data_IF_270388081155
#
_entry.id   IF_270388081155
#
_cell.length_a   1.000
_cell.length_b   1.000
_cell.length_c   1.000
_cell.angle_alpha   90.00
_cell.angle_beta   90.00
_cell.angle_gamma   90.00
#
_symmetry.space_group_name_H-M   'P 1'
#
loop_
_entity.id
_entity.type
_entity.pdbx_description
1 polymer ?
#
# COMPACT_ATOMS: atom_id res chain seq x y z
N UNK A 1 12.59 55.86 10.15
CA UNK A 1 13.82 54.91 9.49
C UNK A 1 13.55 54.68 8.20
N UNK A 2 14.79 55.37 7.39
CA UNK A 2 14.32 55.35 6.19
C UNK A 2 15.08 54.31 5.41
N UNK A 3 13.84 53.79 4.56
CA UNK A 3 14.79 52.11 3.43
C UNK A 3 15.89 52.19 3.08
N UNK A 4 16.45 53.91 2.37
CA UNK A 4 18.17 53.70 1.99
C UNK A 4 19.22 53.61 2.83
N UNK A 5 18.87 53.78 4.20
CA UNK A 5 19.85 53.50 5.43
C UNK A 5 20.38 51.75 5.55
N UNK A 6 19.06 50.94 5.03
CA UNK A 6 19.32 49.85 5.38
C UNK A 6 20.46 49.15 4.47
N UNK A 7 20.23 49.63 3.28
CA UNK A 7 21.25 49.13 1.80
C UNK A 7 22.25 49.79 1.82
N UNK A 8 22.67 50.35 2.91
CA UNK A 8 23.98 50.76 3.09
C UNK A 8 25.38 49.92 3.05
N UNK A 9 25.18 49.25 4.15
CA UNK A 9 26.00 48.00 4.17
C UNK A 9 25.91 46.58 3.50
N UNK A 10 27.20 45.98 3.11
CA UNK A 10 27.51 45.09 1.83
C UNK A 10 26.48 44.09 2.55
N UNK A 11 26.60 44.24 4.05
CA UNK A 11 26.16 42.05 4.94
C UNK A 11 24.40 42.17 4.03
N UNK A 12 23.97 43.57 4.94
CA UNK A 12 22.37 44.20 4.53
C UNK A 12 22.39 43.92 2.66
N UNK A 13 22.98 44.21 1.53
CA UNK A 13 23.01 44.17 0.60
C UNK A 13 22.39 42.37 -0.12
N UNK A 14 23.62 41.52 0.61
CA UNK A 14 23.68 40.30 0.37
C UNK A 14 22.96 39.42 0.94
N UNK A 15 22.17 39.88 2.43
CA UNK A 15 21.35 39.08 2.78
C UNK A 15 19.88 39.18 2.16
N UNK A 16 19.79 40.11 1.57
CA UNK A 16 18.50 40.71 1.07
C UNK A 16 18.49 39.90 -0.35
N UNK A 17 19.76 40.29 -1.34
CA UNK A 17 19.39 39.46 -2.19
C UNK A 17 19.66 37.42 -2.02
N UNK A 18 19.88 36.89 -1.16
CA UNK A 18 19.84 35.86 -0.86
C UNK A 18 18.67 35.87 -0.24
N UNK A 19 18.36 36.28 0.67
CA UNK A 19 16.10 36.14 0.69
C UNK A 19 15.71 36.14 -0.39
N UNK A 20 15.96 37.52 -1.55
CA UNK A 20 15.45 37.30 -2.85
C UNK A 20 14.90 36.32 -3.28
N UNK A 21 15.77 35.45 -3.20
CA UNK A 21 16.28 34.15 -4.18
C UNK A 21 16.03 33.42 -3.59
N UNK A 22 16.18 33.02 -2.32
CA UNK A 22 15.11 31.35 -1.81
C UNK A 22 13.62 31.66 -2.01
N UNK A 23 12.86 33.09 -1.65
CA UNK A 23 11.69 32.86 -1.62
C UNK A 23 11.47 32.72 -3.17
N UNK A 24 12.14 33.49 -4.17
CA UNK A 24 11.87 33.07 -5.73
C UNK A 24 11.74 31.63 -5.96
N UNK A 25 12.88 30.80 -5.40
CA UNK A 25 12.95 29.48 -5.46
C UNK A 25 11.95 28.69 -4.80
N UNK A 26 11.34 28.96 -3.89
CA UNK A 26 10.15 28.14 -2.86
C UNK A 26 8.80 28.70 -3.78
N UNK A 27 8.46 29.32 -4.16
CA UNK A 27 7.44 29.89 -5.04
C UNK A 27 7.29 29.29 -6.48
N UNK A 28 8.73 29.11 -6.84
CA UNK A 28 8.56 28.32 -7.97
C UNK A 28 8.11 26.90 -7.70
N UNK A 29 9.03 26.23 -6.33
CA UNK A 29 8.60 24.95 -6.73
C UNK A 29 7.45 24.40 -6.10
N UNK A 30 6.95 25.48 -4.95
CA UNK A 30 5.40 25.45 -4.37
C UNK A 30 4.02 26.08 -5.92
N UNK A 31 4.45 26.23 -6.57
CA UNK A 31 3.67 26.69 -8.45
C UNK A 31 4.09 25.07 -8.85
N UNK A 32 5.05 24.53 -9.32
CA UNK A 32 5.63 23.30 -9.70
C UNK A 32 5.02 21.75 -8.77
N UNK A 33 5.02 21.97 -7.84
CA UNK A 33 4.35 21.17 -6.79
C UNK A 33 2.64 21.42 -6.81
N UNK A 34 2.07 22.37 -6.75
CA UNK A 34 0.59 22.31 -6.76
C UNK A 34 -0.12 22.34 -8.29
N UNK A 35 0.92 22.57 -8.88
CA UNK A 35 -0.05 21.83 -10.76
C UNK A 35 0.74 20.91 -11.31
N UNK A 36 1.85 20.73 -11.77
CA UNK A 36 1.88 19.70 -12.18
C UNK A 36 2.64 18.59 -11.53
N UNK A 37 3.32 18.04 -10.42
CA UNK A 37 3.88 17.42 -9.35
C UNK A 37 2.29 17.26 -8.58
N UNK A 38 1.35 17.73 -8.46
CA UNK A 38 0.15 17.29 -7.83
C UNK A 38 0.03 15.84 -7.38
N UNK A 39 -0.44 14.95 -8.77
CA UNK A 39 -0.80 13.71 -8.40
C UNK A 39 -0.20 13.02 -8.12
N UNK A 40 1.48 13.19 -8.33
CA UNK A 40 2.32 13.03 -8.01
C UNK A 40 2.74 12.77 -6.21
N UNK A 41 2.48 14.04 -5.92
CA UNK A 41 3.06 13.97 -4.65
C UNK A 41 1.69 13.35 -3.67
N UNK A 42 0.39 13.43 -4.17
CA UNK A 42 -0.99 12.80 -3.56
C UNK A 42 -0.57 11.48 -3.61
N UNK A 43 -0.06 11.05 -4.86
CA UNK A 43 -0.16 9.01 -4.93
C UNK A 43 0.52 8.96 -4.06
N UNK A 44 1.99 9.17 -3.41
CA UNK A 44 2.66 9.30 -2.33
C UNK A 44 2.07 9.24 -1.27
N UNK A 45 1.37 10.36 -0.62
CA UNK A 45 0.80 10.73 0.51
C UNK A 45 -0.56 9.73 0.67
N UNK A 46 -0.81 9.01 -0.22
CA UNK A 46 -1.82 8.13 0.05
C UNK A 46 -3.31 7.77 -0.74
N UNK A 47 -2.74 8.92 -1.62
CA UNK A 47 -4.35 9.50 -2.85
C UNK A 47 -5.43 10.47 -2.31
N UNK A 48 -6.26 10.92 -3.20
CA UNK A 48 -6.86 11.91 -2.83
C UNK A 48 -8.14 11.36 -2.23
N UNK A 49 -8.79 12.22 -1.14
CA UNK A 49 -9.92 11.90 -0.65
C UNK A 49 -10.60 12.31 -1.46
N UNK A 50 -12.18 11.43 -1.66
CA UNK A 50 -13.00 11.48 -2.08
C UNK A 50 -13.50 13.20 -1.11
N UNK A 51 -13.64 14.05 -2.01
CA UNK A 51 -14.65 15.32 -1.55
C UNK A 51 -16.01 14.75 -1.56
N UNK A 52 -16.64 15.07 -1.12
CA UNK A 52 -18.14 15.27 -1.32
C UNK A 52 -19.23 16.10 -0.69
N UNK A 53 -19.90 16.17 -2.30
CA UNK A 53 -20.85 17.60 -1.70
C UNK A 53 -21.40 18.04 -0.59
N UNK A 54 -21.48 19.15 -0.50
CA UNK A 54 -22.31 19.49 0.86
C UNK A 54 -23.25 18.83 1.53
N UNK A 55 -23.93 17.87 2.33
CA UNK A 55 -24.77 16.77 2.86
C UNK A 55 -25.18 15.53 1.73
N UNK A 56 -24.00 15.08 1.18
CA UNK A 56 -23.45 13.91 0.27
C UNK A 56 -23.19 13.18 1.63
N UNK A 57 -23.55 12.08 1.77
CA UNK A 57 -22.99 11.01 2.32
C UNK A 57 -21.78 10.01 1.98
N UNK A 58 -20.95 9.54 2.39
CA UNK A 58 -19.85 8.46 1.43
C UNK A 58 -20.40 7.50 1.32
N UNK A 59 -21.02 6.71 0.09
CA UNK A 59 -21.86 5.14 -0.12
C UNK A 59 -20.95 4.01 0.39
N UNK A 60 -19.64 4.41 0.57
CA UNK A 60 -19.28 3.46 1.30
C UNK A 60 -18.27 3.73 2.15
N UNK A 61 -18.64 3.53 3.66
CA UNK A 61 -17.57 3.75 4.46
C UNK A 61 -16.46 2.47 5.15
N UNK A 62 -15.37 3.07 5.54
CA UNK A 62 -14.62 2.21 6.29
C UNK A 62 -14.99 1.52 7.36
N UNK A 63 -15.00 0.45 7.78
CA UNK A 63 -14.87 -0.29 9.02
C UNK A 63 -13.77 -0.05 10.01
N UNK A 64 -12.75 0.01 9.32
CA UNK A 64 -11.52 0.22 9.76
C UNK A 64 -11.02 1.59 9.87
N UNK A 65 -10.02 1.57 10.90
CA UNK A 65 -9.70 3.33 11.14
C UNK A 65 -7.60 3.60 10.56
N UNK A 66 -7.06 2.38 10.03
CA UNK A 66 -6.11 2.57 9.74
C UNK A 66 -5.82 1.95 8.38
N UNK A 67 -5.16 2.35 7.46
CA UNK A 67 -4.68 1.83 6.23
C UNK A 67 -4.10 0.07 6.20
N UNK A 68 -3.14 -0.02 7.59
CA UNK A 68 -2.38 -1.43 8.11
C UNK A 68 -3.88 -2.27 8.05
N UNK A 69 -4.82 -1.74 8.86
CA UNK A 69 -6.23 -2.89 9.41
C UNK A 69 -6.54 -3.04 8.19
N UNK A 70 -6.98 -2.00 7.40
CA UNK A 70 -7.87 -2.79 6.18
C UNK A 70 -7.07 -3.38 4.84
N UNK A 71 -5.45 -3.48 5.42
CA UNK A 71 -4.61 -4.32 4.38
C UNK A 71 -4.72 -5.97 5.34
N UNK A 72 -4.55 -5.86 6.39
CA UNK A 72 -4.80 -6.88 7.39
C UNK A 72 -5.81 -7.95 6.97
N UNK A 73 -6.94 -6.96 7.33
CA UNK A 73 -8.44 -7.29 7.01
C UNK A 73 -8.56 -8.40 5.58
N UNK A 74 -8.05 -7.23 4.50
CA UNK A 74 -7.90 -7.76 3.24
C UNK A 74 -7.75 -8.76 2.71
N UNK A 75 -6.05 -9.08 3.51
CA UNK A 75 -5.30 -10.62 2.99
C UNK A 75 -6.09 -11.74 4.03
N UNK A 76 -6.59 -11.61 5.35
CA UNK A 76 -7.43 -12.49 5.68
C UNK A 76 -8.87 -13.04 4.85
N UNK A 77 -9.46 -11.66 4.40
CA UNK A 77 -10.50 -12.33 3.62
C UNK A 77 -10.06 -13.19 2.18
N UNK A 78 -8.73 -12.44 1.97
CA UNK A 78 -8.50 -13.24 0.24
C UNK A 78 -8.44 -14.95 1.14
N UNK A 79 -7.67 -15.19 2.15
CA UNK A 79 -7.10 -16.22 3.09
C UNK A 79 -8.99 -17.59 2.59
N UNK A 80 -9.72 -16.34 3.70
CA UNK A 80 -11.26 -16.73 3.44
C UNK A 80 -11.41 -17.52 1.80
N UNK A 81 -11.40 -16.33 0.98
CA UNK A 81 -11.65 -16.64 -0.71
C UNK A 81 -11.18 -18.02 -0.64
N UNK A 82 -9.96 -17.95 -0.90
CA UNK A 82 -9.44 -19.07 -1.15
C UNK A 82 -9.34 -20.86 -0.64
N UNK A 83 -9.95 -20.62 0.77
CA UNK A 83 -10.38 -21.77 1.31
C UNK A 83 -11.67 -22.22 0.97
N UNK A 84 -12.44 -21.51 1.14
CA UNK A 84 -13.99 -21.93 0.05
C UNK A 84 -14.02 -22.14 -1.38
N UNK A 85 -12.57 -21.57 -2.22
CA UNK A 85 -12.70 -21.82 -3.80
C UNK A 85 -12.25 -22.69 -4.17
N UNK A 86 -11.21 -23.67 -3.14
CA UNK A 86 -10.67 -24.79 -3.57
C UNK A 86 -11.47 -26.03 -3.48
N UNK A 87 -11.40 -26.84 -4.64
CA UNK A 87 -11.84 -27.93 -4.86
C UNK A 87 -11.43 -29.07 -4.63
N UNK A 88 -11.71 -29.99 -3.86
CA UNK A 88 -10.92 -31.52 -3.80
C UNK A 88 -11.79 -32.21 -5.10
N UNK A 89 -11.41 -32.79 -5.65
CA UNK A 89 -11.67 -33.59 -6.94
C UNK A 89 -11.45 -34.87 -6.79
N UNK A 90 -10.65 -34.94 -6.25
CA UNK A 90 -10.24 -36.61 -5.82
C UNK A 90 -9.61 -37.09 -4.25
N UNK A 91 -10.13 -37.89 -3.67
CA UNK A 91 -9.75 -38.29 -2.49
C UNK A 91 -9.85 -39.87 -2.04
N UNK A 92 -8.72 -40.72 -2.69
CA UNK A 92 -8.91 -41.56 -2.49
C UNK A 92 -8.01 -42.27 -0.71
N UNK A 93 -9.07 -43.14 -0.32
CA UNK A 93 -8.20 -43.46 1.13
C UNK A 93 -8.27 -42.78 1.97
N UNK A 94 -9.16 -41.62 2.01
CA UNK A 94 -9.03 -39.80 3.12
C UNK A 94 -7.98 -39.80 2.97
N UNK A 95 -6.59 -39.38 2.24
CA UNK A 95 -5.54 -39.08 2.13
C UNK A 95 -5.64 -37.93 2.33
N UNK A 96 -6.47 -36.74 2.74
CA UNK A 96 -6.99 -35.46 3.27
C UNK A 96 -8.44 -35.95 4.07
N UNK A 97 -7.85 -34.74 5.29
CA UNK A 97 -6.91 -34.12 5.79
C UNK A 97 -5.89 -34.73 6.28
N UNK A 98 -4.26 -34.00 6.16
CA UNK A 98 -3.28 -34.90 6.60
C UNK A 98 -3.67 -35.24 8.27
N UNK A 99 -3.34 -36.13 8.54
CA UNK A 99 -3.58 -36.34 10.07
C UNK A 99 -2.10 -36.06 10.95
N UNK A 100 -2.33 -34.75 11.81
CA UNK A 100 -1.41 -34.28 12.90
C UNK A 100 -1.61 -34.19 14.17
N UNK A 101 -0.54 -34.41 15.02
CA UNK A 101 -0.82 -34.37 16.21
C UNK A 101 -1.93 -33.65 16.71
N UNK A 102 -2.02 -32.46 16.19
CA UNK A 102 -3.02 -31.12 16.26
C UNK A 102 -4.56 -31.46 15.51
N UNK A 103 -4.64 -32.86 14.38
CA UNK A 103 -5.70 -32.45 14.22
C UNK A 103 -7.00 -32.70 15.51
N UNK A 104 -7.89 -32.52 14.65
CA UNK A 104 -9.26 -32.67 15.52
C UNK A 104 -9.90 -34.11 15.38
N UNK A 105 -9.73 -34.56 14.71
CA UNK A 105 -9.99 -36.24 14.38
C UNK A 105 -9.05 -36.91 13.72
N UNK A 106 -8.59 -38.13 14.30
CA UNK A 106 -7.28 -39.27 14.05
C UNK A 106 -6.63 -38.55 14.39
N UNK A 107 -5.79 -37.90 15.66
CA UNK A 107 -4.64 -37.64 15.51
C UNK A 107 -3.58 -38.73 15.70
N UNK A 108 -2.09 -38.31 15.11
CA UNK A 108 -0.66 -39.36 14.83
C UNK A 108 0.14 -38.72 16.19
N UNK A 109 0.81 -39.37 16.55
CA UNK A 109 1.67 -39.10 17.74
C UNK A 109 2.54 -38.25 17.36
N UNK A 110 3.04 -38.32 16.08
CA UNK A 110 4.06 -37.67 15.25
C UNK A 110 3.84 -36.93 13.82
N UNK A 111 4.35 -35.98 13.59
CA UNK A 111 4.21 -34.80 12.33
C UNK A 111 4.64 -36.24 11.34
N UNK A 112 3.40 -35.71 10.18
CA UNK A 112 3.84 -36.46 8.93
C UNK A 112 5.12 -35.96 8.15
N UNK A 113 5.91 -36.51 7.76
CA UNK A 113 7.24 -35.96 6.84
C UNK A 113 6.27 -35.54 5.70
N UNK A 114 6.14 -34.68 4.99
CA UNK A 114 6.00 -34.19 3.85
C UNK A 114 7.23 -33.80 2.96
N UNK A 115 7.19 -33.95 1.93
CA UNK A 115 8.04 -33.87 0.57
C UNK A 115 7.07 -32.74 -0.46
N UNK A 116 7.94 -31.91 -0.54
CA UNK A 116 7.23 -30.98 -1.48
C UNK A 116 7.74 -30.48 -3.29
N UNK A 117 7.15 -31.21 -4.20
CA UNK A 117 7.67 -31.01 -5.19
C UNK A 117 7.02 -30.14 -6.16
N UNK A 118 7.57 -30.22 -7.79
CA UNK A 118 7.17 -29.06 -8.42
C UNK A 118 7.59 -27.43 -8.59
N UNK A 119 7.63 -27.29 -9.32
CA UNK A 119 8.12 -25.62 -9.14
C UNK A 119 7.72 -24.04 -8.54
N UNK A 120 6.23 -24.35 -8.58
CA UNK A 120 5.43 -23.44 -8.24
C UNK A 120 5.02 -23.67 -6.44
N UNK A 121 6.13 -24.65 -5.89
CA UNK A 121 5.68 -24.57 -4.74
C UNK A 121 7.21 -23.67 -3.95
N UNK A 122 7.76 -22.92 -4.73
CA UNK A 122 8.33 -21.80 -4.32
C UNK A 122 8.31 -20.41 -5.09
N UNK A 123 7.70 -20.93 -6.23
CA UNK A 123 7.23 -19.82 -7.34
C UNK A 123 5.25 -19.77 -7.44
N UNK A 124 4.74 -19.76 -6.05
CA UNK A 124 3.30 -19.76 -6.48
C UNK A 124 2.27 -18.92 -7.53
N UNK A 125 1.71 -19.94 -8.11
CA UNK A 125 0.79 -18.99 -9.26
C UNK A 125 -0.14 -18.13 -8.31
N UNK A 126 -0.09 -17.13 -8.07
CA UNK A 126 -1.09 -16.18 -7.55
C UNK A 126 -1.72 -15.61 -9.01
N UNK A 127 -1.92 -15.94 -9.51
CA UNK A 127 -2.82 -15.19 -10.89
C UNK A 127 -2.43 -15.62 -12.32
N UNK A 128 -3.35 -15.68 -13.38
CA UNK A 128 -3.06 -15.85 -14.74
C UNK A 128 -1.63 -14.54 -15.19
N UNK A 129 -1.61 -14.52 -16.84
CA UNK A 129 -0.99 -13.78 -17.29
C UNK A 129 -1.97 -12.18 -17.54
N UNK A 130 -0.56 -11.38 -18.01
CA UNK A 130 -1.76 -9.94 -18.55
C UNK A 130 -1.76 -9.20 -17.26
N UNK A 131 -2.73 -8.51 -17.52
CA UNK A 131 -3.07 -7.19 -16.44
C UNK A 131 -3.44 -7.48 -14.68
N UNK A 132 -3.81 -8.68 -14.89
CA UNK A 132 -4.05 -9.47 -13.47
C UNK A 132 -2.91 -10.12 -13.06
N UNK A 133 -1.68 -10.66 -14.11
CA UNK A 133 -0.87 -11.28 -13.57
C UNK A 133 0.03 -10.23 -12.44
N UNK A 134 0.78 -10.57 -11.21
CA UNK A 134 0.87 -9.71 -10.43
C UNK A 134 2.85 -9.67 -10.78
N UNK A 135 2.92 -9.50 -11.32
CA UNK A 135 4.46 -8.76 -12.18
C UNK A 135 4.32 -7.02 -11.84
N UNK A 136 2.67 -6.23 -11.61
CA UNK A 136 3.47 -5.15 -11.33
C UNK A 136 2.84 -5.11 -10.09
N UNK A 137 4.52 -4.90 -9.92
CA UNK A 137 5.83 -4.24 -8.27
C UNK A 137 6.22 -3.57 -8.73
#
# INVERSE_FOLDING_TARGET
MKFKDIFKHRGTRVWFIVSAVIIALFLAVTIVVNTVLYPVVISVLGGERAVFAEGAQPIYQSDYTSKNEVLAAANEYNEYICEEGFVLLKNDDNALPLSTPESRANPVSERPGVSIFGKNSVNIAYGGSGSGGGSGG
#
